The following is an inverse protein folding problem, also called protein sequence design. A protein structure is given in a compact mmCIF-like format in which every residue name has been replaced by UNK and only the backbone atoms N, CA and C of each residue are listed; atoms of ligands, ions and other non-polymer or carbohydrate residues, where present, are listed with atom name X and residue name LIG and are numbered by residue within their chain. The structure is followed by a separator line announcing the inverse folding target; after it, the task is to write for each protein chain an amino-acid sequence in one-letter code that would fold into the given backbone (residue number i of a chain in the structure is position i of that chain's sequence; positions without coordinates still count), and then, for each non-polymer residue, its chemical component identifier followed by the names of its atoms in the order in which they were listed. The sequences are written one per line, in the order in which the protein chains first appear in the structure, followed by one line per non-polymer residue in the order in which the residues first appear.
data_IF_131186460361
#
_entry.id   IF_131186460361
#
_cell.length_a   1.000
_cell.length_b   1.000
_cell.length_c   1.000
_cell.angle_alpha   90.00
_cell.angle_beta   90.00
_cell.angle_gamma   90.00
#
_symmetry.space_group_name_H-M   'P 1'
#
loop_
_entity.id
_entity.type
_entity.pdbx_description
1 polymer ?
#
# COMPACT_ATOMS: atom_id res chain seq x y z
N UNK A 1 -21.84 19.11 -10.64
CA UNK A 1 -22.62 17.53 -10.18
C UNK A 1 -21.60 16.47 -10.50
N UNK A 2 -20.46 16.21 -9.62
CA UNK A 2 -19.75 15.55 -8.58
C UNK A 2 -20.52 14.77 -7.85
N UNK A 3 -19.77 13.68 -8.79
CA UNK A 3 -19.59 12.62 -7.49
C UNK A 3 -20.60 10.97 -7.86
N UNK A 4 -20.27 10.01 -9.08
CA UNK A 4 -20.40 8.76 -9.02
C UNK A 4 -19.80 7.88 -9.32
N UNK A 5 -18.46 7.83 -9.78
CA UNK A 5 -17.58 7.24 -9.62
C UNK A 5 -17.19 6.58 -8.68
N UNK A 6 -17.84 6.13 -7.99
CA UNK A 6 -18.03 4.97 -6.86
C UNK A 6 -18.18 3.39 -8.02
N UNK A 7 -16.88 3.06 -8.28
CA UNK A 7 -16.32 2.15 -8.70
C UNK A 7 -16.36 0.96 -7.72
N UNK A 8 -17.11 0.18 -7.94
CA UNK A 8 -17.67 -1.11 -6.54
C UNK A 8 -17.19 -1.43 -6.20
N UNK A 9 -17.41 -1.83 -4.19
CA UNK A 9 -16.66 -1.95 -3.37
C UNK A 9 -16.42 -3.60 -4.14
N UNK A 10 -15.69 -4.19 -5.16
CA UNK A 10 -15.44 -5.38 -5.37
C UNK A 10 -13.87 -5.68 -4.23
N UNK A 11 -14.43 -6.49 -3.10
CA UNK A 11 -13.52 -6.68 -2.29
C UNK A 11 -12.36 -5.97 -2.20
N UNK A 12 -12.11 -4.45 -1.17
CA UNK A 12 -10.93 -4.00 -0.89
C UNK A 12 -10.12 -5.15 0.35
N UNK A 13 -9.38 -5.95 -0.68
CA UNK A 13 -8.29 -6.50 0.12
C UNK A 13 -7.25 -5.86 0.89
N UNK A 14 -7.16 -6.50 1.91
CA UNK A 14 -6.10 -6.36 3.09
C UNK A 14 -5.01 -7.27 3.02
N UNK A 15 -3.61 -6.65 2.28
CA UNK A 15 -2.70 -6.94 2.78
C UNK A 15 -1.61 -7.06 3.86
N UNK A 16 -1.45 -7.80 4.55
CA UNK A 16 -0.23 -7.38 6.27
C UNK A 16 1.16 -6.83 4.90
N UNK A 17 2.11 -6.23 5.94
CA UNK A 17 3.09 -5.47 5.54
C UNK A 17 4.38 -6.51 4.94
N UNK A 18 4.24 -7.97 5.49
CA UNK A 18 5.04 -9.04 4.88
C UNK A 18 4.60 -9.36 3.17
N UNK A 19 3.85 -9.16 2.80
CA UNK A 19 2.77 -9.54 1.53
C UNK A 19 2.98 -8.03 0.70
N UNK A 20 2.90 -7.37 1.89
CA UNK A 20 3.09 -6.01 1.04
C UNK A 20 4.45 -5.70 0.20
N UNK A 21 5.52 -6.01 1.05
CA UNK A 21 7.06 -6.14 1.22
C UNK A 21 7.30 -6.93 -0.50
N UNK A 22 6.90 -8.21 -0.40
CA UNK A 22 6.65 -8.63 -1.52
C UNK A 22 6.13 -8.62 -2.67
N UNK A 23 5.35 -7.62 -2.91
CA UNK A 23 4.60 -7.03 -4.18
C UNK A 23 5.24 -5.61 -4.52
N UNK A 24 6.01 -5.01 -3.50
CA UNK A 24 6.46 -3.95 -3.77
C UNK A 24 8.19 -3.85 -3.75
N UNK A 25 8.50 -5.68 -3.78
CA UNK A 25 10.28 -5.91 -4.15
C UNK A 25 10.72 -5.46 -3.06
N UNK A 26 10.71 -5.36 -1.74
CA UNK A 26 11.41 -4.58 -0.76
C UNK A 26 11.80 -5.39 0.22
N UNK A 27 12.13 -5.02 1.35
CA UNK A 27 12.61 -5.88 2.59
C UNK A 27 11.21 -5.50 3.61
N UNK A 28 10.73 -6.12 4.15
CA UNK A 28 9.85 -6.02 5.80
C UNK A 28 10.45 -4.69 6.07
N UNK A 29 11.74 -4.84 6.87
CA UNK A 29 12.36 -3.49 7.75
C UNK A 29 12.39 -2.37 6.86
N UNK A 30 12.62 -2.35 5.67
CA UNK A 30 12.65 -1.01 4.79
C UNK A 30 11.23 -0.46 4.25
N UNK A 31 10.14 -1.11 4.34
CA UNK A 31 9.30 -0.97 4.20
C UNK A 31 8.73 -0.38 5.50
N UNK A 32 8.93 -0.85 6.28
CA UNK A 32 8.50 -0.30 7.68
C UNK A 32 9.21 0.77 8.03
N UNK A 33 10.53 1.16 7.23
CA UNK A 33 11.14 2.84 8.14
C UNK A 33 10.73 3.62 7.26
N UNK A 34 10.40 2.95 5.63
CA UNK A 34 9.72 4.02 5.52
C UNK A 34 8.37 4.27 5.34
N UNK A 35 7.90 3.72 5.62
CA UNK A 35 5.97 4.16 6.33
C UNK A 35 6.56 5.06 7.81
N UNK A 36 7.44 4.75 8.48
CA UNK A 36 7.41 5.53 9.73
C UNK A 36 8.26 6.90 9.60
N UNK A 37 9.23 6.83 8.69
CA UNK A 37 9.53 8.16 7.99
C UNK A 37 9.18 8.79 7.04
N UNK A 38 7.48 8.23 6.37
CA UNK A 38 6.77 9.11 5.64
C UNK A 38 7.30 9.27 4.33
N UNK A 39 9.00 8.09 3.74
CA UNK A 39 9.50 8.80 2.69
C UNK A 39 8.35 7.28 1.44
N UNK A 40 8.94 7.90 0.61
CA UNK A 40 9.07 6.60 -0.79
C UNK A 40 9.81 5.51 -0.62
N UNK A 41 9.38 4.81 -1.42
CA UNK A 41 10.16 3.59 -1.57
C UNK A 41 10.29 3.69 -3.01
N UNK A 42 11.64 3.03 -3.41
CA UNK A 42 11.86 3.28 -5.06
C UNK A 42 11.24 4.51 -5.51
N UNK A 43 11.22 5.78 -5.01
CA UNK A 43 10.91 6.63 -5.96
C UNK A 43 8.69 6.08 -5.82
N UNK A 44 8.66 5.83 -5.40
CA UNK A 44 6.76 5.56 -5.15
C UNK A 44 6.60 5.81 -3.60
N UNK A 45 5.57 6.89 -3.28
CA UNK A 45 4.70 7.08 -2.68
C UNK A 45 4.14 5.85 -2.29
N UNK A 46 4.13 5.56 -0.78
CA UNK A 46 3.50 4.64 -0.37
C UNK A 46 2.01 4.59 0.34
N UNK A 47 1.27 3.87 -0.14
CA UNK A 47 -0.24 4.30 0.28
C UNK A 47 -0.15 4.18 1.96
N UNK A 48 -1.37 4.99 2.36
CA UNK A 48 -1.73 4.94 4.14
C UNK A 48 -1.66 3.74 4.48
N UNK A 49 -0.99 3.20 5.10
CA UNK A 49 -0.25 2.17 6.48
C UNK A 49 -1.80 2.04 7.09
N UNK A 50 -2.18 1.26 7.56
CA UNK A 50 -3.66 0.94 8.42
C UNK A 50 -2.74 0.04 9.31
N UNK A 51 -2.15 0.61 10.77
CA UNK A 51 -2.07 -0.16 11.91
C UNK A 51 -3.61 -0.20 12.72
N UNK A 52 -2.94 -1.88 12.79
CA UNK A 52 -4.33 -2.91 13.54
C UNK A 52 -3.30 -3.56 14.02
N UNK A 53 -3.25 -2.87 15.36
CA UNK A 53 -2.48 -3.70 16.71
C UNK A 53 -1.17 -3.31 16.44
N UNK A 54 0.10 -4.36 16.26
CA UNK A 54 1.38 -4.30 16.28
C UNK A 54 1.22 -4.54 14.73
N UNK A 55 0.39 -4.61 13.88
CA UNK A 55 0.60 -5.05 12.24
C UNK A 55 -0.03 -3.91 11.57
N UNK A 56 1.25 -3.49 10.70
CA UNK A 56 0.81 -2.90 9.83
C UNK A 56 -0.10 -3.33 8.30
N UNK A 57 -1.20 -3.09 7.82
CA UNK A 57 -1.84 -3.42 6.66
C UNK A 57 -1.79 -2.37 5.93
N UNK A 58 -2.09 -2.56 4.73
CA UNK A 58 -2.39 -2.10 3.36
C UNK A 58 -3.92 -2.62 2.52
N UNK A 59 -4.38 -1.37 1.74
CA UNK A 59 -5.64 -2.07 0.45
C UNK A 59 -4.62 -2.52 -0.59
N UNK A 60 -4.75 -3.32 -0.84
CA UNK A 60 -4.56 -4.39 -2.25
C UNK A 60 -4.42 -3.83 -3.38
N UNK A 61 -5.37 -2.79 -3.51
CA UNK A 61 -5.83 -2.03 -5.19
C UNK A 61 -4.87 -0.86 -4.38
N UNK A 62 -4.42 -0.23 -3.95
CA UNK A 62 -3.29 0.79 -3.42
C UNK A 62 -2.41 0.62 -3.60
N UNK A 63 -1.93 -0.59 -3.72
CA UNK A 63 -0.54 -1.29 -3.50
C UNK A 63 -0.35 -1.70 -4.97
N UNK A 64 -1.50 -2.36 -5.76
CA UNK A 64 -1.57 -2.67 -7.05
C UNK A 64 -1.41 -1.49 -7.86
N UNK A 65 -2.20 -0.63 -7.91
CA UNK A 65 -2.14 1.20 -8.32
C UNK A 65 -0.14 1.47 -8.51
N UNK A 66 0.36 1.19 -7.40
CA UNK A 66 1.55 1.66 -7.77
C UNK A 66 2.25 1.00 -8.62
N UNK A 67 2.59 -0.64 -8.37
CA UNK A 67 3.14 -1.46 -9.44
C UNK A 67 3.10 -1.38 -10.70
N UNK A 68 1.69 -0.95 -11.15
CA UNK A 68 1.41 -0.14 -12.68
C UNK A 68 2.32 0.90 -13.01
N UNK A 69 2.62 1.91 -11.98
CA UNK A 69 2.92 2.91 -12.36
C UNK A 69 4.64 2.88 -12.58
N UNK A 70 4.93 1.50 -11.90
CA UNK A 70 6.68 1.12 -12.57
C UNK A 70 7.16 0.60 -13.39
N UNK A 71 5.55 0.55 -14.93
CA UNK A 71 6.13 0.26 -15.98
C UNK A 71 6.34 1.02 -16.75
#
# INVERSE_FOLDING_TARGET
MGELMKKSPIGRERVGITDAARLLRVSVTELKDAIRQGKPVHGVQLPKAILIGAHYQFWLDELMAMELHQR
#
